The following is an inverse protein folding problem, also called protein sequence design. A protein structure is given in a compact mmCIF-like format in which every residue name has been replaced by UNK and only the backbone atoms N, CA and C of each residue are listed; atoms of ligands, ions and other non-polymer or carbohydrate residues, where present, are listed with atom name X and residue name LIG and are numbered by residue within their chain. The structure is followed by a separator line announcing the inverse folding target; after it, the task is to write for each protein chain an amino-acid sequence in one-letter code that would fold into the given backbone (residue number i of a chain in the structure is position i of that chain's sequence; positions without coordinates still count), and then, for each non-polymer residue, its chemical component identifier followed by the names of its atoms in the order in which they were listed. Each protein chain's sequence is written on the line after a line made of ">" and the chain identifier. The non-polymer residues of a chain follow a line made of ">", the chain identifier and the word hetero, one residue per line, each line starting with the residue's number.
data_IF_978831379836
#
_entry.id   IF_978831379836
#
_cell.length_a   1.000
_cell.length_b   1.000
_cell.length_c   1.000
_cell.angle_alpha   90.00
_cell.angle_beta   90.00
_cell.angle_gamma   90.00
#
_symmetry.space_group_name_H-M   'P 1'
#
loop_
_entity.id
_entity.type
_entity.pdbx_description
1 polymer ?
#
# COMPACT_ATOMS: atom_id res chain seq x y z
N UNK A 1 -13.31 -34.31 22.67
CA UNK A 1 -14.15 -33.29 21.81
C UNK A 1 -13.55 -31.92 20.86
N UNK A 2 -13.30 -31.33 20.47
CA UNK A 2 -12.44 -30.25 19.79
C UNK A 2 -13.80 -28.93 19.74
N UNK A 3 -13.69 -27.93 20.48
CA UNK A 3 -14.34 -27.45 21.08
C UNK A 3 -14.25 -26.30 19.58
N UNK A 4 -15.15 -26.98 18.67
CA UNK A 4 -15.40 -25.81 17.01
C UNK A 4 -15.85 -24.66 17.01
N UNK A 5 -16.59 -24.23 17.68
CA UNK A 5 -16.83 -22.61 18.12
C UNK A 5 -15.64 -22.43 18.65
N UNK A 6 -14.94 -22.20 19.33
CA UNK A 6 -14.03 -21.72 19.92
C UNK A 6 -12.59 -21.96 18.88
N UNK A 7 -12.50 -22.40 18.34
CA UNK A 7 -11.43 -22.90 17.17
C UNK A 7 -12.10 -21.65 15.80
N UNK A 8 -13.07 -21.91 15.47
CA UNK A 8 -13.67 -20.79 14.22
C UNK A 8 -13.86 -19.26 14.90
N UNK A 9 -14.22 -19.05 16.08
CA UNK A 9 -13.99 -18.02 16.50
C UNK A 9 -12.10 -17.42 16.66
N UNK A 10 -11.53 -18.24 17.13
CA UNK A 10 -10.39 -17.92 17.24
C UNK A 10 -9.64 -17.22 16.09
N UNK A 11 -9.68 -18.29 15.02
CA UNK A 11 -9.40 -18.13 13.07
C UNK A 11 -9.81 -16.80 12.95
N UNK A 12 -11.49 -16.58 12.80
CA UNK A 12 -12.15 -15.35 12.49
C UNK A 12 -11.16 -14.07 13.27
N UNK A 13 -11.56 -14.01 14.44
CA UNK A 13 -10.54 -12.96 14.89
C UNK A 13 -9.24 -12.52 14.60
N UNK A 14 -8.22 -13.83 14.33
CA UNK A 14 -7.07 -13.37 13.93
C UNK A 14 -7.07 -12.68 12.34
N UNK A 15 -8.10 -13.31 11.41
CA UNK A 15 -8.20 -13.15 10.24
C UNK A 15 -8.44 -11.38 10.36
N UNK A 16 -9.98 -10.79 11.07
CA UNK A 16 -10.07 -9.57 11.37
C UNK A 16 -8.94 -8.85 11.84
N UNK A 17 -8.01 -9.60 12.84
CA UNK A 17 -6.77 -8.74 13.59
C UNK A 17 -5.74 -8.31 11.77
N UNK A 18 -5.72 -9.37 11.37
CA UNK A 18 -4.89 -10.00 10.31
C UNK A 18 -5.25 -8.11 8.69
N UNK A 19 -6.39 -8.11 8.88
CA UNK A 19 -7.16 -7.53 7.98
C UNK A 19 -6.49 -5.71 7.97
N UNK A 20 -6.57 -5.15 9.38
CA UNK A 20 -6.42 -3.94 9.87
C UNK A 20 -4.54 -3.91 10.00
N UNK A 21 -3.72 -5.04 10.05
CA UNK A 21 -2.10 -5.25 10.18
C UNK A 21 -2.00 -4.37 9.18
N UNK A 22 -1.05 -3.37 9.34
CA UNK A 22 -0.09 -2.55 8.57
C UNK A 22 1.90 -2.90 9.33
N UNK A 23 2.26 -2.58 7.93
CA UNK A 23 3.64 -3.04 7.84
C UNK A 23 4.17 -1.49 7.72
N UNK A 24 4.73 -0.83 8.36
CA UNK A 24 5.89 0.28 8.40
C UNK A 24 6.92 0.08 7.89
N UNK A 25 7.28 -0.63 6.65
CA UNK A 25 8.40 -0.97 5.89
C UNK A 25 9.25 0.47 5.30
N UNK A 26 10.26 0.68 5.50
CA UNK A 26 10.85 1.87 4.85
C UNK A 26 11.74 1.35 3.93
N UNK A 27 11.11 1.36 2.65
CA UNK A 27 11.56 0.44 1.49
C UNK A 27 11.98 1.68 0.44
N UNK A 28 13.20 1.73 0.59
CA UNK A 28 13.41 2.93 -0.54
C UNK A 28 14.15 2.00 -1.94
N UNK A 29 13.49 2.83 -3.37
CA UNK A 29 13.70 2.28 -3.90
C UNK A 29 14.53 4.44 -4.94
N UNK A 30 15.80 3.99 -5.14
CA UNK A 30 16.80 5.13 -6.23
C UNK A 30 16.91 4.51 -7.81
N UNK A 31 16.39 5.52 -8.54
CA UNK A 31 16.37 5.32 -9.75
C UNK A 31 17.08 6.70 -10.52
N UNK A 32 18.32 6.36 -11.60
CA UNK A 32 18.78 7.36 -12.10
C UNK A 32 17.79 7.38 -13.59
N UNK A 33 16.91 7.94 -14.03
CA UNK A 33 16.25 7.23 -15.18
C UNK A 33 16.07 8.79 -16.60
N UNK A 34 17.54 7.62 -17.39
CA UNK A 34 17.90 8.23 -18.84
C UNK A 34 16.69 8.54 -19.76
N UNK A 35 15.65 7.76 -19.62
CA UNK A 35 14.92 7.87 -20.53
C UNK A 35 13.31 7.19 -19.43
N UNK A 36 12.19 7.21 -20.36
CA UNK A 36 10.79 6.95 -19.15
C UNK A 36 10.72 5.83 -17.89
N UNK A 37 10.78 6.07 -17.20
CA UNK A 37 11.19 5.09 -15.95
C UNK A 37 9.37 4.78 -15.14
N UNK A 38 9.31 3.30 -15.75
CA UNK A 38 8.13 3.13 -15.13
C UNK A 38 8.31 2.15 -13.92
N UNK A 39 7.05 2.48 -12.77
CA UNK A 39 7.50 1.22 -11.63
C UNK A 39 5.60 0.93 -11.29
N UNK A 40 5.55 -0.38 -11.01
CA UNK A 40 4.37 -0.86 -10.61
C UNK A 40 4.18 -1.05 -9.41
N UNK A 41 3.05 -0.29 -8.30
CA UNK A 41 3.36 -0.27 -6.92
C UNK A 41 2.25 -1.28 -6.91
N UNK A 42 2.53 -2.21 -6.09
CA UNK A 42 1.24 -3.23 -5.76
C UNK A 42 0.20 -2.45 -4.72
N UNK A 43 -0.68 -3.10 -5.14
CA UNK A 43 -1.99 -3.08 -4.14
C UNK A 43 -2.09 -3.26 -2.97
N UNK A 44 -1.10 -3.45 -2.13
CA UNK A 44 -0.95 -4.02 -0.81
C UNK A 44 -0.02 -2.51 -0.10
N UNK A 45 0.31 -1.82 -0.86
CA UNK A 45 0.98 -0.58 -0.64
C UNK A 45 0.06 0.40 -0.66
N UNK A 46 -0.22 0.73 0.46
CA UNK A 46 -1.46 2.20 0.61
C UNK A 46 -0.94 3.61 0.24
N UNK A 47 0.08 3.83 0.97
CA UNK A 47 0.99 5.15 0.66
C UNK A 47 2.38 4.80 0.47
N UNK A 48 2.51 5.51 -0.70
CA UNK A 48 4.28 5.50 -0.87
C UNK A 48 4.32 7.35 -1.29
N UNK A 49 5.70 7.62 -1.12
CA UNK A 49 6.37 8.90 -1.47
C UNK A 49 7.07 8.98 -2.30
N UNK A 50 6.67 9.76 -3.27
CA UNK A 50 7.64 10.09 -4.52
C UNK A 50 8.25 11.05 -4.34
N UNK A 51 9.31 11.36 -4.93
CA UNK A 51 10.17 12.66 -4.97
C UNK A 51 11.53 12.58 -6.40
N UNK A 52 11.51 13.10 -6.90
CA UNK A 52 12.22 14.13 -7.91
C UNK A 52 13.38 15.06 -7.66
N UNK A 53 14.45 14.49 -7.92
CA UNK A 53 15.29 15.35 -7.42
C UNK A 53 16.50 15.55 -8.76
N UNK A 54 16.50 16.80 -9.09
CA UNK A 54 17.95 16.79 -9.99
C UNK A 54 19.25 16.32 -9.64
N UNK A 55 20.37 15.31 -10.40
CA UNK A 55 21.47 15.41 -9.98
C UNK A 55 22.45 16.55 -10.30
N UNK A 56 22.36 16.88 -8.92
CA UNK A 56 23.81 18.50 -9.25
C UNK A 56 24.20 19.08 -10.29
N UNK A 57 23.06 19.55 -10.92
CA UNK A 57 23.05 20.20 -12.15
C UNK A 57 22.49 22.20 -11.95
N UNK A 58 22.84 22.69 -12.64
CA UNK A 58 22.26 24.37 -12.71
C UNK A 58 21.21 24.42 -13.55
N UNK A 59 20.51 22.56 -13.85
CA UNK A 59 19.42 22.68 -14.65
C UNK A 59 17.95 22.29 -13.73
N UNK A 60 16.96 22.78 -14.04
CA UNK A 60 15.64 22.59 -13.44
C UNK A 60 14.94 21.48 -14.50
N UNK A 61 14.40 19.94 -14.06
CA UNK A 61 13.60 19.48 -14.88
C UNK A 61 12.44 19.84 -15.15
N UNK A 62 11.21 19.71 -15.77
CA UNK A 62 10.07 19.39 -15.83
C UNK A 62 9.46 17.97 -16.59
N UNK A 63 9.33 17.21 -15.46
CA UNK A 63 8.73 15.67 -15.81
C UNK A 63 7.75 15.70 -15.68
N UNK A 64 7.01 15.13 -16.50
CA UNK A 64 5.39 14.68 -17.11
C UNK A 64 5.17 13.24 -15.74
N UNK A 65 4.69 12.91 -14.58
CA UNK A 65 3.84 11.95 -14.36
C UNK A 65 2.60 11.78 -14.64
N UNK A 66 2.78 10.40 -15.34
CA UNK A 66 1.05 9.78 -15.40
C UNK A 66 1.35 8.74 -14.39
N UNK A 67 0.23 8.27 -13.53
CA UNK A 67 -0.64 7.37 -12.51
C UNK A 67 -1.48 6.44 -13.12
N UNK A 68 -1.69 6.34 -14.32
CA UNK A 68 -2.59 5.37 -15.04
C UNK A 68 -3.87 5.91 -15.49
N UNK A 69 -4.55 7.26 -14.72
CA UNK A 69 -5.57 7.86 -15.43
C UNK A 69 -5.31 8.89 -15.94
N UNK A 70 -3.87 10.12 -15.21
CA UNK A 70 -4.24 11.56 -15.91
C UNK A 70 -3.09 11.52 -15.48
N UNK A 71 -2.22 12.65 -16.52
CA UNK A 71 -0.94 12.90 -16.58
C UNK A 71 -0.62 14.42 -16.07
N UNK A 72 0.04 14.86 -15.02
CA UNK A 72 0.50 16.12 -15.24
C UNK A 72 2.04 16.70 -15.15
N UNK A 73 2.38 17.88 -15.25
CA UNK A 73 3.74 17.99 -15.96
C UNK A 73 4.23 18.60 -14.14
N UNK A 74 5.04 18.63 -13.37
CA UNK A 74 5.83 18.92 -12.23
C UNK A 74 7.48 20.06 -12.58
N UNK A 75 7.75 20.56 -11.82
CA UNK A 75 8.74 21.14 -11.83
C UNK A 75 10.19 20.13 -10.56
N UNK A 76 11.02 19.98 -10.83
CA UNK A 76 12.30 19.77 -9.61
C UNK A 76 12.68 20.54 -8.66
N UNK A 77 12.85 20.34 -7.59
CA UNK A 77 12.33 19.43 -7.24
C UNK A 77 11.03 19.30 -6.94
N UNK A 78 10.18 18.19 -6.61
CA UNK A 78 9.09 17.62 -6.69
C UNK A 78 8.72 16.35 -5.84
N UNK A 79 7.63 16.40 -5.06
CA UNK A 79 7.73 15.30 -3.86
C UNK A 79 6.31 15.47 -3.39
N UNK A 80 5.17 14.35 -3.55
CA UNK A 80 3.88 14.05 -3.18
C UNK A 80 3.86 12.27 -2.50
N UNK A 81 2.73 12.66 -1.84
CA UNK A 81 2.30 11.29 -1.10
C UNK A 81 1.19 10.79 -2.12
N UNK A 82 0.88 9.60 -2.71
CA UNK A 82 -0.01 9.16 -3.32
C UNK A 82 -0.04 7.49 -3.25
N UNK A 83 -0.70 7.19 -4.02
CA UNK A 83 -1.28 5.18 -3.28
C UNK A 83 -0.49 4.41 -4.17
N UNK A 84 -0.89 2.89 -4.25
CA UNK A 84 -0.37 1.82 -5.42
C UNK A 84 -1.23 2.56 -6.38
N UNK A 85 -0.29 2.02 -7.54
CA UNK A 85 -0.83 2.04 -9.06
C UNK A 85 0.73 2.30 -9.70
N UNK A 86 0.31 2.13 -11.37
CA UNK A 86 1.37 2.05 -12.08
C UNK A 86 1.96 3.57 -12.39
N UNK A 87 2.96 4.19 -11.98
CA UNK A 87 3.79 5.30 -12.57
C UNK A 87 4.77 5.11 -13.54
N UNK A 88 4.69 5.73 -14.14
CA UNK A 88 5.44 6.44 -15.37
C UNK A 88 6.18 7.78 -15.57
N UNK A 89 7.24 8.16 -15.76
CA UNK A 89 8.27 9.15 -15.26
C UNK A 89 8.96 9.63 -16.55
N UNK A 90 8.13 10.91 -17.27
CA UNK A 90 9.60 11.20 -18.04
C UNK A 90 9.73 12.84 -18.24
N UNK A 91 11.00 13.08 -18.49
CA UNK A 91 11.44 14.50 -18.61
C UNK A 91 10.83 15.00 -19.82
N UNK A 92 10.18 16.01 -19.68
CA UNK A 92 9.58 16.80 -20.66
C UNK A 92 10.60 18.38 -21.39
N UNK A 93 11.12 18.73 -20.65
CA UNK A 93 12.00 19.79 -20.61
C UNK A 93 13.12 20.37 -19.30
N UNK A 94 14.26 20.44 -20.10
CA UNK A 94 15.16 21.28 -18.95
C UNK A 94 15.37 22.84 -19.22
N UNK A 95 15.28 23.35 -18.03
CA UNK A 95 15.79 25.03 -17.80
C UNK A 95 16.77 25.18 -17.23
N UNK A 96 17.75 25.78 -17.88
CA UNK A 96 18.96 26.52 -16.78
C UNK A 96 18.62 27.76 -15.79
N UNK A 97 19.03 27.46 -15.11
CA UNK A 97 18.46 28.55 -13.30
C UNK A 97 18.95 29.42 -13.49
N UNK A 98 19.87 29.88 -14.58
CA UNK A 98 21.14 30.96 -14.36
C UNK A 98 20.39 32.13 -15.50
N UNK A 99 19.56 31.55 -16.46
CA UNK A 99 19.28 32.12 -17.78
C UNK A 99 17.95 32.15 -18.17
N UNK A 100 17.09 31.06 -17.63
CA UNK A 100 15.67 30.52 -17.28
C UNK A 100 15.51 29.98 -19.07
N UNK A 101 16.44 29.74 -19.47
CA UNK A 101 16.03 29.33 -21.06
C UNK A 101 16.01 27.90 -20.51
N UNK A 102 14.77 27.08 -21.99
CA UNK A 102 15.25 25.79 -22.17
C UNK A 102 16.09 25.17 -22.92
N UNK A 103 17.23 24.11 -22.47
CA UNK A 103 17.84 23.60 -22.91
C UNK A 103 17.39 22.25 -23.79
N UNK A 104 17.21 22.11 -24.83
CA UNK A 104 16.98 21.25 -25.84
C UNK A 104 17.83 20.01 -25.65
N UNK A 105 18.08 18.77 -24.38
CA UNK A 105 18.83 17.84 -24.50
C UNK A 105 17.96 16.66 -25.18
N UNK A 106 18.46 16.08 -26.21
CA UNK A 106 18.17 15.01 -27.12
C UNK A 106 18.50 13.93 -26.22
N UNK A 107 19.15 13.58 -25.21
CA UNK A 107 20.13 12.45 -24.82
C UNK A 107 20.63 12.18 -23.64
N UNK A 108 20.54 12.81 -22.83
CA UNK A 108 20.82 12.80 -21.43
C UNK A 108 19.72 13.12 -19.91
N UNK A 109 18.69 12.74 -19.56
CA UNK A 109 17.99 12.96 -18.49
C UNK A 109 18.32 12.98 -17.35
N UNK A 110 19.02 13.50 -16.34
CA UNK A 110 19.86 13.59 -15.15
C UNK A 110 18.75 14.27 -13.76
N UNK A 111 18.23 13.22 -13.91
CA UNK A 111 17.16 12.95 -12.97
C UNK A 111 16.92 11.67 -12.31
N UNK A 112 17.08 11.91 -10.47
CA UNK A 112 17.14 10.79 -9.50
C UNK A 112 15.43 10.74 -9.35
N UNK A 113 14.40 9.45 -9.32
CA UNK A 113 13.33 8.62 -8.82
C UNK A 113 13.74 8.56 -6.96
N UNK A 114 13.47 9.24 -6.47
CA UNK A 114 13.24 8.40 -5.11
C UNK A 114 11.59 7.78 -4.42
N UNK A 115 11.76 6.56 -4.57
CA UNK A 115 10.30 6.19 -4.31
C UNK A 115 10.86 5.56 -2.74
N UNK A 116 9.50 6.22 -1.88
CA UNK A 116 9.69 5.23 -0.74
C UNK A 116 8.19 4.96 -0.27
N UNK A 117 8.27 3.40 0.35
CA UNK A 117 7.26 2.49 0.91
C UNK A 117 6.70 3.63 2.22
N UNK A 118 5.60 3.77 2.80
CA UNK A 118 5.53 4.37 3.76
C UNK A 118 4.42 3.47 4.61
N UNK A 119 3.47 3.07 3.74
CA UNK A 119 2.30 2.36 4.20
C UNK A 119 1.81 0.95 3.43
N UNK A 120 2.20 -0.14 4.21
CA UNK A 120 1.71 -1.51 3.16
C UNK A 120 0.41 -2.76 4.56
N UNK A 121 0.05 -3.24 3.81
CA UNK A 121 -0.81 -4.08 4.02
C UNK A 121 -0.14 -5.65 4.19
N UNK A 122 -0.19 -5.78 5.47
CA UNK A 122 0.38 -7.52 5.29
C UNK A 122 -0.75 -8.26 4.34
N UNK A 123 -1.78 -8.22 4.11
CA UNK A 123 -2.50 -8.75 3.67
C UNK A 123 -2.72 -7.87 1.81
N UNK A 124 -3.10 -8.32 0.84
CA UNK A 124 -3.07 -8.10 -0.36
C UNK A 124 -4.83 -7.22 -0.83
N UNK A 125 -5.75 -8.36 0.04
CA UNK A 125 -7.49 -7.71 -0.04
C UNK A 125 -7.33 -7.89 1.66
N UNK A 126 -7.61 -7.04 2.21
CA UNK A 126 -7.83 -6.78 3.37
C UNK A 126 -9.04 -6.97 3.91
N UNK A 127 -10.26 -5.90 2.86
CA UNK A 127 -11.65 -6.23 3.11
C UNK A 127 -12.19 -7.59 2.96
N UNK A 128 -11.70 -8.38 2.04
CA UNK A 128 -12.35 -9.53 2.07
C UNK A 128 -11.73 -10.85 2.93
N UNK A 129 -10.48 -10.70 3.29
CA UNK A 129 -10.43 -11.27 4.62
C UNK A 129 -11.06 -10.63 6.06
N UNK A 130 -11.31 -9.50 6.51
CA UNK A 130 -12.24 -8.91 7.59
C UNK A 130 -13.65 -9.47 7.13
N UNK A 131 -13.75 -9.82 5.57
CA UNK A 131 -15.26 -10.53 5.79
C UNK A 131 -15.24 -11.76 6.30
N UNK A 132 -14.33 -12.75 5.52
CA UNK A 132 -13.93 -13.58 6.01
C UNK A 132 -14.42 -13.82 7.50
N UNK A 133 -13.26 -13.22 7.88
CA UNK A 133 -13.18 -13.19 9.80
C UNK A 133 -13.94 -13.24 10.39
N UNK A 134 -14.77 -11.52 9.90
CA UNK A 134 -15.94 -11.19 9.99
C UNK A 134 -17.13 -12.46 10.25
N UNK A 135 -17.20 -13.32 9.26
CA UNK A 135 -18.26 -14.17 9.37
C UNK A 135 -18.09 -15.70 10.10
N UNK A 136 -16.66 -16.20 10.01
CA UNK A 136 -16.17 -17.13 10.86
C UNK A 136 -16.10 -17.13 12.33
N UNK A 137 -16.39 -15.20 12.62
CA UNK A 137 -16.03 -15.00 14.13
C UNK A 137 -17.69 -15.13 14.82
N UNK A 138 -18.80 -14.62 13.99
CA UNK A 138 -20.08 -14.73 14.56
C UNK A 138 -20.06 -16.08 13.84
N UNK A 139 -20.26 -17.05 13.35
CA UNK A 139 -20.23 -18.61 13.32
C UNK A 139 -19.84 -19.18 14.68
N UNK A 140 -18.56 -18.89 14.82
CA UNK A 140 -17.62 -19.77 15.75
C UNK A 140 -18.56 -18.99 17.31
N UNK A 141 -18.67 -18.15 17.17
CA UNK A 141 -19.12 -17.17 18.67
C UNK A 141 -21.08 -17.91 18.87
N UNK A 142 -21.53 -18.36 18.00
CA UNK A 142 -22.74 -18.69 17.99
C UNK A 142 -22.63 -20.42 18.49
N UNK A 143 -21.93 -20.95 18.10
CA UNK A 143 -21.26 -22.33 18.16
C UNK A 143 -21.04 -22.47 19.54
N UNK A 144 -19.84 -21.73 20.13
CA UNK A 144 -19.75 -21.36 21.20
C UNK A 144 -20.64 -21.45 22.60
N UNK A 145 -21.48 -20.46 22.28
CA UNK A 145 -22.82 -20.17 23.33
C UNK A 145 -23.58 -21.42 23.52
N UNK A 146 -23.30 -22.01 22.10
CA UNK A 146 -24.64 -23.37 22.17
C UNK A 146 -23.68 -24.46 23.09
N UNK A 147 -22.63 -24.61 22.87
CA UNK A 147 -21.57 -25.67 23.39
C UNK A 147 -21.77 -25.50 24.91
N UNK A 148 -21.98 -23.84 25.34
CA UNK A 148 -21.62 -23.91 26.55
C UNK A 148 -22.90 -23.99 27.19
N UNK A 149 -23.98 -23.82 26.71
CA UNK A 149 -25.59 -23.95 27.31
C UNK A 149 -26.06 -25.17 27.33
N UNK A 150 -25.62 -26.45 26.11
CA UNK A 150 -25.57 -27.81 26.48
C UNK A 150 -24.67 -28.24 27.66
N UNK A 151 -23.10 -27.45 27.74
CA UNK A 151 -22.79 -27.83 29.39
C UNK A 151 -23.27 -27.66 30.91
N UNK A 152 -24.06 -26.03 30.46
CA UNK A 152 -25.02 -25.59 32.15
C UNK A 152 -26.05 -26.89 32.27
N UNK A 153 -27.19 -27.17 30.99
CA UNK A 153 -28.20 -28.12 31.09
C UNK A 153 -27.82 -29.38 31.37
N UNK A 154 -26.50 -29.98 31.15
CA UNK A 154 -25.76 -31.37 31.54
C UNK A 154 -25.89 -31.04 32.99
N UNK A 155 -25.05 -29.73 33.70
CA UNK A 155 -24.66 -29.74 35.00
C UNK A 155 -25.70 -29.35 36.04
N UNK A 156 -27.14 -28.97 35.27
CA UNK A 156 -28.07 -28.99 36.60
C UNK A 156 -28.83 -30.38 36.34
N UNK A 157 -28.93 -31.31 37.60
CA UNK A 157 -29.68 -32.26 37.46
C UNK A 157 -31.16 -31.89 37.93
N UNK A 158 -31.89 -32.40 36.91
CA UNK A 158 -33.43 -32.13 36.85
C UNK A 158 -33.82 -33.13 37.95
N UNK A 159 -34.40 -31.89 39.48
CA UNK A 159 -34.54 -32.80 40.32
C UNK A 159 -36.07 -33.42 40.14
N UNK A 160 -36.09 -34.81 40.00
CA UNK A 160 -37.08 -35.69 40.64
C UNK A 160 -37.56 -35.36 41.48
#
# INVERSE_FOLDING_TARGET
>A
MIRWGLLLLSIGLTLVFLSFTTIGSNSHLTANFLHSYSIDVPEFVRCIHISIVENKSDLKAVVMVYNGTDSYEVSTPYSTYTSSGKYEFFVVKEINTTDGKVVNTTDYYNVTLFLRVVKSYLVNDPKSILLQGTGLSVIGAVLSVKDLLQLLDKKVPRGS
#
